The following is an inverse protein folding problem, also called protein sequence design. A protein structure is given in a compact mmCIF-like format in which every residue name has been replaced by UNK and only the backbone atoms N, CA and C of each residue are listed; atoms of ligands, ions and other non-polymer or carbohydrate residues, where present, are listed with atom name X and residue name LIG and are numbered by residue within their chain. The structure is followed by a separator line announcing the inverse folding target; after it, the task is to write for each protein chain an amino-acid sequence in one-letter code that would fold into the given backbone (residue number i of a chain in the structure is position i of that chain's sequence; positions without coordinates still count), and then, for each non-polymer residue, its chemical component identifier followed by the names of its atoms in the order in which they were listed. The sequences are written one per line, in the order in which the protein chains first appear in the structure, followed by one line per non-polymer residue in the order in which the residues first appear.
data_IF_585469048921
#
_entry.id   IF_585469048921
#
_cell.length_a   1.000
_cell.length_b   1.000
_cell.length_c   1.000
_cell.angle_alpha   90.00
_cell.angle_beta   90.00
_cell.angle_gamma   90.00
#
_symmetry.space_group_name_H-M   'P 1'
#
loop_
_entity.id
_entity.type
_entity.pdbx_description
1 polymer ?
#
# COMPACT_ATOMS: atom_id res chain seq x y z
N UNK A 1 -55.95 -12.47 -33.54
CA UNK A 1 -54.39 -12.81 -33.38
C UNK A 1 -53.69 -11.98 -32.44
N UNK A 2 -53.77 -12.08 -31.16
CA UNK A 2 -52.47 -12.20 -30.56
C UNK A 2 -51.59 -11.31 -30.05
N UNK A 3 -51.71 -10.77 -28.99
CA UNK A 3 -50.35 -9.85 -28.65
C UNK A 3 -49.57 -11.02 -27.85
N UNK A 4 -48.33 -10.50 -28.85
CA UNK A 4 -46.90 -10.90 -28.72
C UNK A 4 -46.50 -10.11 -27.47
N UNK A 5 -46.30 -11.19 -26.30
CA UNK A 5 -45.34 -10.72 -24.97
C UNK A 5 -43.94 -9.66 -25.26
N UNK A 6 -43.72 -8.66 -25.18
CA UNK A 6 -42.94 -8.11 -24.96
C UNK A 6 -41.45 -9.01 -24.15
N UNK A 7 -40.26 -9.45 -24.50
CA UNK A 7 -39.11 -10.06 -24.18
C UNK A 7 -38.75 -9.55 -23.10
N UNK A 8 -38.86 -9.69 -22.03
CA UNK A 8 -38.19 -9.52 -20.92
C UNK A 8 -36.75 -9.41 -20.88
N UNK A 9 -36.20 -8.39 -20.73
CA UNK A 9 -34.70 -8.34 -21.04
C UNK A 9 -33.77 -8.78 -19.84
N UNK A 10 -32.70 -10.01 -20.99
CA UNK A 10 -32.45 -10.88 -19.96
C UNK A 10 -31.74 -10.71 -19.38
N UNK A 11 -30.85 -11.57 -18.24
CA UNK A 11 -29.99 -10.99 -16.95
C UNK A 11 -28.53 -10.83 -17.10
N UNK A 12 -28.42 -11.44 -18.42
CA UNK A 12 -26.84 -11.21 -19.40
C UNK A 12 -26.32 -9.89 -20.06
N UNK A 13 -28.04 -9.27 -20.52
CA UNK A 13 -27.23 -7.80 -21.22
C UNK A 13 -27.27 -6.86 -19.66
N UNK A 14 -27.71 -6.77 -19.27
CA UNK A 14 -27.12 -6.00 -17.87
C UNK A 14 -25.80 -6.26 -17.36
N UNK A 15 -25.57 -7.55 -17.17
CA UNK A 15 -23.99 -8.11 -17.13
C UNK A 15 -22.79 -7.41 -17.78
N UNK A 16 -23.03 -7.39 -19.18
CA UNK A 16 -21.79 -6.73 -20.02
C UNK A 16 -21.83 -5.39 -19.64
N UNK A 17 -22.64 -4.96 -19.51
CA UNK A 17 -22.17 -3.10 -19.41
C UNK A 17 -21.98 -2.95 -18.14
N UNK A 18 -21.95 -4.15 -17.04
CA UNK A 18 -21.37 -3.80 -15.61
C UNK A 18 -20.23 -4.63 -15.83
N UNK A 19 -20.00 -5.45 -16.54
CA UNK A 19 -18.61 -5.72 -16.48
C UNK A 19 -17.34 -5.16 -17.31
N UNK A 20 -18.19 -4.18 -18.36
CA UNK A 20 -17.23 -3.03 -19.27
C UNK A 20 -17.28 -1.80 -18.32
N UNK A 21 -18.14 -1.51 -17.46
CA UNK A 21 -17.91 -0.24 -16.10
C UNK A 21 -16.75 -0.45 -15.59
N UNK A 22 -16.59 -1.75 -14.88
CA UNK A 22 -15.77 -2.67 -14.28
C UNK A 22 -14.27 -2.80 -14.75
N UNK A 23 -14.39 -3.07 -15.52
CA UNK A 23 -13.19 -3.20 -16.86
C UNK A 23 -12.33 -1.69 -16.86
N UNK A 24 -13.44 -0.74 -17.04
CA UNK A 24 -12.80 0.66 -17.63
C UNK A 24 -12.42 1.18 -16.37
N UNK A 25 -13.19 1.09 -15.14
CA UNK A 25 -12.99 2.08 -14.18
C UNK A 25 -11.63 1.16 -13.20
N UNK A 26 -11.20 0.14 -13.87
CA UNK A 26 -9.58 -0.83 -13.28
C UNK A 26 -8.81 -0.85 -14.35
N UNK A 27 -8.86 -0.22 -15.56
CA UNK A 27 -7.88 0.44 -16.28
C UNK A 27 -6.94 1.54 -16.28
N UNK A 28 -7.33 2.33 -15.55
CA UNK A 28 -6.19 3.80 -15.13
C UNK A 28 -5.84 3.47 -13.83
N UNK A 29 -6.54 2.49 -13.13
CA UNK A 29 -5.54 2.21 -12.06
C UNK A 29 -4.31 0.96 -12.31
N UNK A 30 -4.88 0.15 -12.60
CA UNK A 30 -3.82 -0.89 -13.56
C UNK A 30 -2.34 -0.18 -14.31
N UNK A 31 -2.87 1.16 -15.49
CA UNK A 31 -1.86 1.50 -16.21
C UNK A 31 -1.31 2.79 -15.24
N UNK A 32 -1.25 3.03 -14.07
CA UNK A 32 -0.93 4.10 -12.90
C UNK A 32 0.33 3.45 -12.27
N UNK A 33 0.05 1.85 -11.88
CA UNK A 33 0.60 0.72 -11.62
C UNK A 33 2.03 0.23 -12.11
N UNK A 34 1.79 -0.10 -13.45
CA UNK A 34 2.69 -0.48 -14.25
C UNK A 34 3.77 0.14 -14.79
N UNK A 35 4.92 -0.32 -14.60
CA UNK A 35 6.46 0.22 -15.24
C UNK A 35 5.94 0.88 -16.47
N UNK A 36 6.85 2.44 -16.77
CA UNK A 36 6.51 2.57 -17.55
C UNK A 36 7.97 4.43 -17.51
N UNK A 37 7.34 5.04 -18.70
CA UNK A 37 8.74 5.91 -18.51
C UNK A 37 8.79 6.71 -16.83
N UNK A 38 8.06 6.61 -16.38
CA UNK A 38 7.84 7.44 -15.07
C UNK A 38 9.12 6.76 -14.23
N UNK A 39 8.78 4.98 -14.04
CA UNK A 39 9.27 4.81 -13.39
C UNK A 39 11.17 4.25 -13.85
N UNK A 40 11.04 4.35 -15.05
CA UNK A 40 12.49 4.83 -15.67
C UNK A 40 13.31 5.48 -15.14
N UNK A 41 12.30 6.95 -15.20
CA UNK A 41 12.73 8.51 -14.76
C UNK A 41 12.83 8.11 -13.03
N UNK A 42 12.19 7.79 -12.47
CA UNK A 42 12.37 7.52 -11.05
C UNK A 42 14.07 7.12 -10.89
N UNK A 43 13.86 5.54 -11.03
CA UNK A 43 15.72 4.70 -11.36
C UNK A 43 16.44 5.49 -11.95
N UNK A 44 16.37 6.24 -13.14
CA UNK A 44 17.96 6.69 -13.38
C UNK A 44 18.14 8.06 -12.15
N UNK A 45 16.71 8.82 -12.17
CA UNK A 45 17.17 10.30 -11.33
C UNK A 45 18.08 9.24 -9.75
N UNK A 46 17.39 8.63 -9.07
CA UNK A 46 17.96 8.20 -8.05
C UNK A 46 18.92 7.44 -8.65
N UNK A 47 19.60 6.82 -9.63
CA UNK A 47 20.96 5.79 -9.19
C UNK A 47 21.96 7.25 -9.91
N UNK A 48 21.49 8.86 -10.47
CA UNK A 48 22.33 9.96 -10.28
C UNK A 48 22.77 10.12 -8.86
N UNK A 49 21.41 10.00 -7.81
CA UNK A 49 22.07 10.65 -6.16
C UNK A 49 22.46 9.28 -5.51
N UNK A 50 23.45 8.79 -5.84
CA UNK A 50 23.69 7.55 -4.61
C UNK A 50 24.12 8.25 -2.88
N UNK A 51 24.69 9.44 -3.23
CA UNK A 51 25.19 9.67 -1.83
C UNK A 51 23.48 9.96 -0.86
N UNK A 52 22.48 10.02 -1.64
CA UNK A 52 20.96 10.89 -1.09
C UNK A 52 20.85 8.83 -0.65
N UNK A 53 20.60 7.81 -2.14
CA UNK A 53 20.20 6.41 -1.81
C UNK A 53 20.71 6.21 -0.60
N UNK A 54 22.06 6.30 -0.99
CA UNK A 54 23.21 5.23 0.39
C UNK A 54 22.32 6.06 1.72
N UNK A 55 22.64 7.25 2.19
CA UNK A 55 22.12 7.96 3.17
C UNK A 55 20.59 7.28 3.89
N UNK A 56 19.62 7.51 2.29
CA UNK A 56 18.76 6.69 3.40
C UNK A 56 18.38 4.94 3.56
N UNK A 57 19.05 4.46 2.76
CA UNK A 57 19.77 2.77 3.20
C UNK A 57 20.04 2.71 4.61
N UNK A 58 21.44 3.49 4.68
CA UNK A 58 21.90 3.58 6.21
C UNK A 58 21.35 3.97 7.12
N UNK A 59 20.20 4.75 6.80
CA UNK A 59 19.43 5.32 8.17
C UNK A 59 18.40 4.41 8.46
N UNK A 60 17.70 3.51 7.39
CA UNK A 60 16.95 2.60 7.62
C UNK A 60 17.61 1.17 8.54
N UNK A 61 18.79 0.92 8.14
CA UNK A 61 19.40 -0.41 8.32
C UNK A 61 19.70 0.29 10.01
N UNK A 62 20.05 1.08 10.34
CA UNK A 62 20.10 1.36 11.83
C UNK A 62 19.00 1.57 12.06
N UNK A 63 18.12 2.25 11.74
CA UNK A 63 16.58 2.12 12.34
C UNK A 63 16.08 0.95 12.92
N UNK A 64 16.40 -0.07 11.39
CA UNK A 64 15.99 -1.75 11.72
C UNK A 64 16.60 -2.10 12.90
N UNK A 65 17.66 -1.91 12.85
CA UNK A 65 18.96 -2.35 14.38
C UNK A 65 18.29 -1.81 15.64
N UNK A 66 17.99 -0.98 15.27
CA UNK A 66 16.99 0.13 16.74
C UNK A 66 16.24 -0.95 17.55
N UNK A 67 15.22 -1.13 16.18
CA UNK A 67 13.96 -1.93 16.20
C UNK A 67 14.04 -3.38 16.65
N UNK A 68 15.20 -4.00 15.90
CA UNK A 68 15.41 -5.47 16.42
C UNK A 68 16.13 -5.39 18.05
N UNK A 69 16.48 -4.55 18.25
CA UNK A 69 17.54 -3.96 20.12
C UNK A 69 16.28 -3.76 20.79
N UNK A 70 14.99 -3.80 20.27
CA UNK A 70 13.90 -3.10 21.08
C UNK A 70 14.41 -1.25 21.65
N UNK A 71 14.94 -0.89 21.00
CA UNK A 71 15.35 0.66 21.37
C UNK A 71 14.83 1.86 20.53
N UNK A 72 13.72 1.17 19.32
CA UNK A 72 13.33 2.38 18.60
C UNK A 72 12.40 2.74 19.23
N UNK A 73 11.69 4.30 19.61
CA UNK A 73 10.84 5.13 20.13
C UNK A 73 9.74 5.42 19.22
N UNK A 74 9.92 5.00 18.14
CA UNK A 74 8.76 4.79 16.60
C UNK A 74 7.35 4.77 16.69
N UNK A 75 6.89 5.57 16.86
CA UNK A 75 5.20 4.86 17.12
C UNK A 75 4.38 5.71 15.52
N UNK A 76 3.23 5.15 15.57
CA UNK A 76 2.00 5.53 14.64
C UNK A 76 1.63 6.38 15.09
N UNK A 77 1.03 7.50 14.02
CA UNK A 77 0.66 8.90 14.05
C UNK A 77 -0.26 8.45 15.00
N UNK A 78 -1.09 9.30 15.82
CA UNK A 78 -2.45 9.29 16.37
C UNK A 78 -3.98 8.91 16.04
N UNK A 79 -3.50 9.58 14.54
CA UNK A 79 -5.17 9.04 13.55
C UNK A 79 -4.43 8.00 13.08
N UNK A 80 -3.65 7.46 12.75
CA UNK A 80 -3.20 5.77 11.93
C UNK A 80 -4.45 4.90 12.18
N UNK A 81 -4.89 4.49 11.88
CA UNK A 81 -6.19 3.61 11.30
C UNK A 81 -6.01 2.20 11.24
N UNK A 82 -4.37 2.29 10.43
CA UNK A 82 -3.82 0.77 10.22
C UNK A 82 -3.56 -0.18 11.68
N UNK A 83 -3.11 1.07 13.04
CA UNK A 83 -2.30 0.47 14.18
C UNK A 83 -3.26 1.00 14.97
N UNK A 84 -4.75 0.87 15.04
CA UNK A 84 -5.97 1.30 16.37
C UNK A 84 -5.64 0.28 17.32
N UNK A 85 -5.57 -0.97 16.97
CA UNK A 85 -5.79 -1.97 18.16
C UNK A 85 -3.85 -1.95 18.87
N UNK A 86 -5.01 -2.46 20.55
CA UNK A 86 -3.55 -2.00 21.25
C UNK A 86 -2.56 -3.12 21.13
N UNK A 87 -2.96 -4.24 20.68
CA UNK A 87 -2.01 -5.30 20.32
C UNK A 87 -0.89 -4.66 19.32
N UNK A 88 -0.81 -3.65 18.81
CA UNK A 88 0.69 -3.39 18.13
C UNK A 88 1.44 -3.07 18.88
N UNK A 89 1.05 -2.06 20.18
CA UNK A 89 2.03 -1.36 21.06
C UNK A 89 1.76 -2.45 22.52
N UNK A 90 1.08 -3.24 22.88
CA UNK A 90 1.55 -4.41 23.80
C UNK A 90 2.08 -5.52 23.58
N UNK A 91 2.11 -6.29 22.46
CA UNK A 91 3.18 -7.05 21.88
C UNK A 91 4.15 -6.66 21.24
N UNK A 92 5.14 -7.28 21.89
CA UNK A 92 6.91 -6.70 21.38
C UNK A 92 7.05 -7.15 19.84
N UNK A 93 6.51 -8.03 19.75
CA UNK A 93 7.01 -8.28 17.90
C UNK A 93 5.74 -7.73 17.30
N UNK A 94 4.44 -7.50 17.30
CA UNK A 94 3.93 -6.68 16.51
C UNK A 94 4.42 -5.24 16.33
N UNK A 95 4.30 -4.66 17.52
CA UNK A 95 5.30 -3.39 17.55
C UNK A 95 6.47 -3.30 16.86
N UNK A 96 7.70 -4.39 17.21
CA UNK A 96 8.81 -4.20 15.83
C UNK A 96 8.20 -4.58 14.66
N UNK A 97 7.36 -5.16 14.52
CA UNK A 97 6.53 -4.90 12.57
C UNK A 97 5.71 -4.27 12.27
N UNK A 98 5.27 -3.44 13.13
CA UNK A 98 4.46 -2.06 13.16
C UNK A 98 6.05 -0.94 12.69
N UNK A 99 6.66 -0.72 13.45
CA UNK A 99 7.68 0.29 13.34
C UNK A 99 8.77 -0.11 12.10
N UNK A 100 8.71 -1.41 11.78
CA UNK A 100 10.04 -1.50 10.90
C UNK A 100 9.03 -1.00 9.40
N UNK A 101 7.40 -1.35 9.43
CA UNK A 101 6.76 -0.97 8.16
C UNK A 101 6.82 0.65 8.13
N UNK A 102 6.81 1.59 9.42
CA UNK A 102 6.31 2.39 9.39
C UNK A 102 8.25 2.92 8.71
N UNK A 103 9.42 2.84 9.38
CA UNK A 103 10.54 3.45 8.93
C UNK A 103 10.65 2.96 7.36
N UNK A 104 10.26 1.73 7.09
CA UNK A 104 10.29 1.27 5.25
C UNK A 104 9.31 2.53 4.41
N UNK A 105 7.72 2.67 5.09
CA UNK A 105 7.21 3.61 4.50
C UNK A 105 8.15 5.21 4.41
N UNK A 106 8.21 5.65 5.66
CA UNK A 106 9.13 7.31 5.75
C UNK A 106 10.75 7.06 4.49
N UNK A 107 11.10 5.85 4.38
CA UNK A 107 12.34 5.81 3.48
C UNK A 107 11.82 5.43 2.12
N UNK A 108 10.62 4.86 1.53
CA UNK A 108 10.49 5.25 0.46
C UNK A 108 9.97 6.48 0.25
N UNK A 109 8.85 7.35 1.04
CA UNK A 109 8.54 8.63 0.51
C UNK A 109 9.95 9.56 0.38
N UNK A 110 11.01 9.26 1.66
CA UNK A 110 12.20 10.04 1.67
C UNK A 110 12.56 9.60 -0.12
N UNK A 111 13.07 8.55 -0.72
CA UNK A 111 13.45 8.41 -1.62
C UNK A 111 13.02 8.62 -2.77
N UNK A 112 11.71 9.13 -2.90
CA UNK A 112 10.67 9.28 -3.77
C UNK A 112 10.90 11.08 -3.61
N UNK A 113 10.89 11.39 -2.58
CA UNK A 113 11.63 13.00 -2.33
C UNK A 113 12.73 13.39 -2.94
N UNK A 114 13.70 12.48 -2.70
CA UNK A 114 15.09 12.57 -2.98
C UNK A 114 15.11 12.30 -5.10
N UNK A 115 14.36 11.77 -5.70
CA UNK A 115 14.47 11.79 -6.96
C UNK A 115 13.90 12.96 -7.70
N UNK A 116 13.67 14.18 -7.24
CA UNK A 116 13.59 15.62 -7.60
C UNK A 116 12.83 15.27 -9.07
N UNK A 117 11.68 14.05 -9.29
CA UNK A 117 10.95 14.44 -10.62
C UNK A 117 10.26 15.72 -10.91
N UNK A 118 10.21 15.75 -12.71
CA UNK A 118 8.95 16.90 -12.53
C UNK A 118 7.42 16.87 -11.85
N UNK A 119 6.89 17.72 -11.76
CA UNK A 119 5.52 17.34 -11.27
C UNK A 119 4.30 16.34 -11.27
N UNK A 120 4.31 15.98 -12.75
CA UNK A 120 3.63 15.10 -13.37
C UNK A 120 3.90 13.65 -12.94
N UNK A 121 5.19 13.43 -13.09
CA UNK A 121 5.63 12.24 -12.64
C UNK A 121 6.12 11.70 -10.75
N UNK A 122 6.45 13.10 -10.63
CA UNK A 122 5.95 13.15 -8.67
C UNK A 122 4.77 12.67 -8.47
N UNK A 123 3.30 13.02 -9.11
CA UNK A 123 2.49 13.01 -8.42
C UNK A 123 1.92 11.66 -8.75
N UNK A 124 2.38 11.28 -10.15
CA UNK A 124 2.35 9.42 -10.13
C UNK A 124 2.74 8.64 -9.29
N UNK A 125 4.11 9.11 -8.88
CA UNK A 125 4.87 8.21 -8.73
C UNK A 125 4.45 8.19 -7.05
N UNK A 126 4.46 9.36 -6.45
CA UNK A 126 3.90 9.44 -4.93
C UNK A 126 2.25 8.60 -5.31
N UNK A 127 1.34 8.50 -6.07
CA UNK A 127 -0.22 7.92 -6.09
C UNK A 127 0.84 5.85 -6.02
N UNK A 128 1.74 5.93 -6.63
CA UNK A 128 2.05 4.35 -6.93
C UNK A 128 2.76 4.26 -4.95
N UNK A 129 3.48 4.77 -4.47
CA UNK A 129 4.05 5.00 -3.25
C UNK A 129 3.01 4.49 -2.05
N UNK A 130 1.81 5.25 -1.95
CA UNK A 130 0.72 4.96 -1.27
C UNK A 130 0.42 4.27 -1.38
N UNK A 131 0.47 3.64 -2.45
CA UNK A 131 -1.11 2.88 -2.51
C UNK A 131 -0.24 1.37 -2.24
N UNK A 132 1.11 1.92 -2.40
CA UNK A 132 2.03 0.26 -2.05
C UNK A 132 2.35 0.60 -0.37
N UNK A 133 2.59 1.21 0.36
CA UNK A 133 2.16 1.55 1.83
C UNK A 133 1.24 0.76 2.10
N UNK A 134 0.33 1.12 1.29
CA UNK A 134 -1.28 1.05 2.15
C UNK A 134 -1.51 -0.02 1.99
N UNK A 135 -1.25 -1.16 0.71
CA UNK A 135 -1.23 -2.49 0.22
C UNK A 135 -0.72 -3.09 1.46
N UNK A 136 0.57 -2.75 1.51
CA UNK A 136 1.63 -3.92 2.35
C UNK A 136 1.32 -3.16 3.94
N UNK A 137 0.49 -2.74 4.31
CA UNK A 137 -0.02 -2.88 5.43
C UNK A 137 -0.10 -3.97 6.61
N UNK A 138 0.75 -4.41 7.53
CA UNK A 138 1.13 -5.07 8.65
C UNK A 138 -1.12 -6.03 9.11
N UNK A 139 -1.44 -4.44 9.15
CA UNK A 139 -3.03 -4.47 9.36
C UNK A 139 -3.70 -5.13 8.66
N UNK A 140 -3.69 -5.30 7.16
CA UNK A 140 -4.35 -6.01 5.87
C UNK A 140 -4.02 -7.70 5.67
N UNK A 141 -2.88 -7.99 6.37
CA UNK A 141 -2.80 -9.63 6.31
C UNK A 141 -3.24 -9.97 7.57
N UNK A 142 -4.51 -10.84 7.51
CA UNK A 142 -5.26 -11.55 8.42
C UNK A 142 -4.50 -12.39 9.36
N UNK A 143 -3.07 -12.95 8.59
CA UNK A 143 -2.56 -13.71 9.31
C UNK A 143 -1.37 -13.30 10.45
N UNK A 144 -1.30 -11.97 10.35
CA UNK A 144 -0.20 -11.02 11.29
C UNK A 144 -1.11 -10.26 11.87
N UNK A 145 -2.18 -9.46 11.72
CA UNK A 145 -3.31 -8.49 11.84
C UNK A 145 -4.25 -9.48 13.36
N UNK A 146 -4.07 -8.47 14.18
CA UNK A 146 -4.98 -8.96 15.55
C UNK A 146 -6.33 -9.38 15.37
N UNK A 147 -6.74 -8.43 14.68
CA UNK A 147 -8.23 -8.60 14.13
C UNK A 147 -8.46 -9.73 12.83
N UNK A 148 -7.60 -10.31 12.48
CA UNK A 148 -7.80 -11.43 11.13
C UNK A 148 -7.29 -12.71 12.85
N UNK A 149 -7.03 -12.73 13.60
CA UNK A 149 -6.79 -14.01 14.73
C UNK A 149 -7.89 -13.60 15.61
N UNK A 150 -8.29 -12.82 15.97
CA UNK A 150 -10.02 -12.00 16.67
C UNK A 150 -10.97 -12.49 15.78
N UNK A 151 -11.21 -12.26 14.71
CA UNK A 151 -12.30 -12.89 13.66
C UNK A 151 -12.04 -14.35 13.81
N UNK A 152 -10.47 -15.21 13.73
CA UNK A 152 -10.44 -16.61 13.95
C UNK A 152 -11.11 -17.23 15.20
N UNK A 153 -10.91 -16.23 16.43
CA UNK A 153 -11.25 -16.88 17.49
C UNK A 153 -12.54 -16.73 17.77
N UNK A 154 -13.53 -15.58 17.05
CA UNK A 154 -14.76 -15.20 17.21
C UNK A 154 -15.51 -16.59 16.92
N UNK A 155 -15.02 -16.78 15.18
CA UNK A 155 -15.68 -18.34 14.20
C UNK A 155 -15.57 -19.33 14.85
N UNK A 156 -14.95 -19.58 15.71
CA UNK A 156 -15.17 -20.91 16.67
C UNK A 156 -14.20 -22.17 15.84
N UNK A 157 -12.98 -21.54 15.10
CA UNK A 157 -12.02 -22.69 14.28
C UNK A 157 -11.20 -23.43 15.70
#
# INVERSE_FOLDING_TARGET
MAESPKPAAAPDELAAPLDLLLTSATRPFASRMMPDATWARLGANLAQRPGAVAGRTATLARELGSIAAGKSHRAPGRADKRFGDVAWQQNPLLHRVMQAYLAGAETAEGLLADAELDWRDQEKMQFVVDNLVEGLAPSNNPLISPLGWKALIDTGA
#
